data_IF_383898422124
#
_entry.id   IF_383898422124
#
_cell.length_a   1.000
_cell.length_b   1.000
_cell.length_c   1.000
_cell.angle_alpha   90.00
_cell.angle_beta   90.00
_cell.angle_gamma   90.00
#
_symmetry.space_group_name_H-M   'P 1'
#
loop_
_entity.id
_entity.type
_entity.pdbx_description
1 polymer ?
#
# COMPACT_ATOMS: atom_id res chain seq x y z
N UNK A 1 -14.85 -34.97 14.18
CA UNK A 1 -14.98 -33.19 14.30
C UNK A 1 -15.45 -33.01 13.39
N UNK A 2 -16.70 -32.18 13.01
CA UNK A 2 -17.62 -31.66 11.78
C UNK A 2 -17.32 -30.45 11.28
N UNK A 3 -15.88 -30.50 10.77
CA UNK A 3 -15.29 -29.13 10.03
C UNK A 3 -16.57 -28.27 9.67
N UNK A 4 -16.01 -27.04 9.42
CA UNK A 4 -17.17 -26.22 8.87
C UNK A 4 -17.27 -26.62 7.43
N UNK A 5 -18.89 -26.50 6.55
CA UNK A 5 -19.03 -26.42 5.76
C UNK A 5 -18.08 -25.10 4.73
N UNK A 6 -18.53 -25.41 3.52
CA UNK A 6 -17.49 -24.47 2.52
C UNK A 6 -18.67 -23.00 2.72
N UNK A 7 -19.82 -23.85 2.33
CA UNK A 7 -21.14 -22.22 2.64
C UNK A 7 -20.98 -22.00 4.06
N UNK A 8 -20.52 -22.47 5.58
CA UNK A 8 -20.19 -21.39 6.37
C UNK A 8 -18.82 -20.89 6.25
N UNK A 9 -17.80 -21.23 5.42
CA UNK A 9 -16.35 -20.42 5.09
C UNK A 9 -17.39 -19.57 4.42
N UNK A 10 -17.86 -19.90 3.16
CA UNK A 10 -18.12 -18.74 2.57
C UNK A 10 -19.23 -17.23 3.37
N UNK A 11 -19.84 -17.72 4.07
CA UNK A 11 -20.82 -16.93 4.66
C UNK A 11 -19.40 -16.00 5.96
N UNK A 12 -18.76 -16.70 6.54
CA UNK A 12 -17.67 -16.29 7.41
C UNK A 12 -16.63 -15.22 6.78
N UNK A 13 -16.17 -15.32 5.40
CA UNK A 13 -15.53 -14.51 4.90
C UNK A 13 -15.97 -13.13 4.07
N UNK A 14 -17.44 -13.40 4.19
CA UNK A 14 -18.63 -12.20 3.57
C UNK A 14 -18.33 -11.21 4.84
N UNK A 15 -18.55 -12.26 5.86
CA UNK A 15 -18.84 -10.97 6.66
C UNK A 15 -17.47 -10.53 7.45
N UNK A 16 -16.35 -11.25 7.35
CA UNK A 16 -14.80 -10.69 6.89
C UNK A 16 -14.44 -9.33 5.84
N UNK A 17 -15.33 -9.60 5.50
CA UNK A 17 -14.98 -8.58 3.64
C UNK A 17 -16.23 -7.12 4.34
N UNK A 18 -16.71 -7.35 5.15
CA UNK A 18 -17.58 -6.11 5.57
C UNK A 18 -17.61 -5.63 6.24
N UNK A 19 -16.08 -6.14 7.05
CA UNK A 19 -15.60 -5.39 8.56
C UNK A 19 -14.91 -4.13 7.91
N UNK A 20 -14.73 -3.18 8.95
CA UNK A 20 -13.98 -1.72 8.65
C UNK A 20 -12.40 -2.07 7.99
N UNK A 21 -12.51 -1.71 6.83
CA UNK A 21 -11.22 -1.69 6.35
C UNK A 21 -10.77 -0.23 5.92
N UNK A 22 -11.38 0.90 6.54
CA UNK A 22 -11.46 2.16 6.36
C UNK A 22 -9.44 2.38 6.82
N UNK A 23 -9.38 3.64 6.13
CA UNK A 23 -8.15 5.02 6.56
C UNK A 23 -8.65 5.89 6.93
N UNK A 24 -7.90 6.99 8.15
CA UNK A 24 -8.63 8.13 8.33
C UNK A 24 -7.77 9.09 6.89
N UNK A 25 -8.44 10.43 6.85
CA UNK A 25 -8.13 11.26 5.94
C UNK A 25 -6.79 11.66 6.11
N UNK A 26 -5.83 11.64 4.82
CA UNK A 26 -4.83 11.34 4.39
C UNK A 26 -3.56 10.31 5.09
N UNK A 27 -4.47 9.20 5.40
CA UNK A 27 -4.08 8.27 5.98
C UNK A 27 -3.20 6.94 5.38
N UNK A 28 -4.05 7.12 4.32
CA UNK A 28 -3.86 5.34 3.68
C UNK A 28 -2.43 5.36 2.83
N UNK A 29 -2.06 4.46 3.15
CA UNK A 29 -0.33 4.15 2.98
C UNK A 29 -0.56 2.45 2.57
N UNK A 30 0.05 2.12 1.09
CA UNK A 30 0.07 1.32 0.13
C UNK A 30 1.48 0.89 -0.24
N UNK A 31 2.28 -0.32 -0.50
CA UNK A 31 3.38 -0.87 -0.43
C UNK A 31 3.09 -2.11 -1.88
N UNK A 32 3.97 -2.16 -2.24
CA UNK A 32 4.71 -3.19 -3.25
C UNK A 32 6.02 -3.65 -3.12
N UNK A 33 6.32 -4.89 -3.52
CA UNK A 33 7.71 -5.12 -3.39
C UNK A 33 8.08 -5.54 -1.90
N UNK A 34 9.39 -6.76 -1.87
CA UNK A 34 9.72 -7.27 -0.50
C UNK A 34 10.38 -6.62 0.62
N UNK A 35 10.78 -5.56 -0.13
CA UNK A 35 11.27 -4.13 0.97
C UNK A 35 10.46 -3.07 1.28
N UNK A 36 9.05 -2.71 0.28
CA UNK A 36 8.16 -1.63 0.31
C UNK A 36 7.62 -1.95 2.11
N UNK A 37 7.19 -3.10 2.40
CA UNK A 37 6.04 -3.86 3.34
C UNK A 37 6.44 -2.81 4.87
N UNK A 38 7.96 -3.23 5.14
CA UNK A 38 8.61 -2.88 6.25
C UNK A 38 8.68 -0.92 6.50
N UNK A 39 8.51 -0.97 5.42
CA UNK A 39 9.17 1.02 5.31
C UNK A 39 7.57 1.47 5.58
N UNK A 40 6.21 0.63 4.70
CA UNK A 40 5.04 1.36 4.98
C UNK A 40 4.35 1.45 6.20
N UNK A 41 4.98 -0.39 6.83
CA UNK A 41 4.38 -0.33 8.61
C UNK A 41 5.25 0.55 9.20
N UNK A 42 6.71 0.84 9.31
CA UNK A 42 7.71 1.75 9.76
C UNK A 42 6.78 2.97 9.94
N UNK A 43 6.74 3.88 8.96
CA UNK A 43 5.57 4.94 8.62
C UNK A 43 4.57 4.69 9.32
N UNK A 44 3.34 4.13 9.40
CA UNK A 44 2.26 4.09 10.12
C UNK A 44 2.30 3.63 11.67
N UNK A 45 3.59 2.82 11.82
CA UNK A 45 3.99 2.65 13.61
C UNK A 45 4.16 4.02 14.30
N UNK A 46 4.53 5.13 13.05
CA UNK A 46 5.47 6.26 14.02
C UNK A 46 4.46 7.18 13.93
N UNK A 47 2.79 7.15 13.55
CA UNK A 47 1.99 7.86 13.10
C UNK A 47 1.00 8.49 14.06
N UNK A 48 1.11 7.98 15.29
CA UNK A 48 0.25 7.21 16.28
C UNK A 48 -1.51 7.40 15.59
N UNK A 49 -1.78 6.09 14.89
CA UNK A 49 -2.80 5.49 14.10
C UNK A 49 -3.46 7.05 12.96
N UNK A 50 -2.63 7.96 12.67
CA UNK A 50 -2.93 8.85 11.70
C UNK A 50 -2.37 8.36 10.45
N UNK A 51 -2.17 7.05 10.22
CA UNK A 51 -2.15 6.71 9.06
C UNK A 51 -1.67 5.03 9.36
N UNK A 52 -2.42 4.41 8.26
CA UNK A 52 -2.70 3.10 8.53
C UNK A 52 -2.30 2.34 6.93
N UNK A 53 -1.89 1.34 7.39
CA UNK A 53 -1.61 0.11 5.44
C UNK A 53 -3.02 -0.92 5.85
N UNK A 54 -3.50 -1.47 4.51
CA UNK A 54 -4.72 -2.39 4.77
C UNK A 54 -4.10 -3.34 5.67
N UNK A 55 -3.30 -3.78 6.21
CA UNK A 55 -2.76 -4.33 7.08
C UNK A 55 -3.02 -4.36 8.65
N UNK A 56 -3.24 -2.86 8.81
CA UNK A 56 -3.99 -2.39 10.25
C UNK A 56 -5.33 -2.54 10.25
N UNK A 57 -5.69 -2.92 9.66
CA UNK A 57 -7.70 -2.73 9.36
C UNK A 57 -8.22 -3.82 10.27
N UNK A 58 -8.82 -4.23 10.50
CA UNK A 58 -9.88 -4.99 11.35
C UNK A 58 -10.16 -6.12 10.31
N UNK A 59 -10.54 -5.59 9.22
CA UNK A 59 -10.93 -6.78 7.95
C UNK A 59 -9.48 -7.75 7.60
N UNK A 60 -8.46 -7.02 7.42
CA UNK A 60 -7.67 -7.65 6.73
C UNK A 60 -6.69 -8.65 8.34
N UNK A 61 -6.77 -8.12 9.28
CA UNK A 61 -6.35 -8.81 10.56
C UNK A 61 -7.20 -9.70 10.72
N UNK A 62 -8.89 -10.21 10.89
CA UNK A 62 -9.47 -10.80 10.77
C UNK A 62 -8.60 -12.22 9.53
N UNK A 63 -8.74 -11.95 8.75
CA UNK A 63 -8.80 -12.45 7.40
C UNK A 63 -7.69 -13.16 7.49
N UNK A 64 -6.33 -12.95 7.81
CA UNK A 64 -5.64 -13.31 7.88
C UNK A 64 -5.44 -14.23 9.57
N UNK A 65 -5.98 -14.08 10.81
CA UNK A 65 -6.12 -14.89 11.88
C UNK A 65 -7.10 -16.11 11.27
N UNK A 66 -7.71 -16.08 10.23
CA UNK A 66 -8.52 -17.53 9.51
C UNK A 66 -7.79 -17.78 8.38
N UNK A 67 -6.59 -17.83 7.73
CA UNK A 67 -5.26 -17.74 6.32
C UNK A 67 -5.77 -19.52 6.33
N UNK A 68 -5.06 -20.25 7.17
CA UNK A 68 -5.46 -21.43 7.59
C UNK A 68 -6.63 -22.20 6.48
N UNK A 69 -7.73 -21.64 6.81
CA UNK A 69 -9.03 -21.80 6.64
C UNK A 69 -9.04 -21.71 4.67
N UNK A 70 -8.51 -20.89 3.90
CA UNK A 70 -8.33 -20.65 2.95
C UNK A 70 -6.84 -21.41 2.51
N UNK A 71 -5.87 -20.92 2.68
CA UNK A 71 -4.61 -21.41 2.20
C UNK A 71 -4.00 -23.04 2.66
N UNK A 72 -4.28 -23.35 3.94
CA UNK A 72 -4.58 -25.11 4.61
C UNK A 72 -4.37 -26.05 3.39
N UNK A 73 -3.75 -27.16 3.30
CA UNK A 73 -4.02 -28.40 3.11
C UNK A 73 -5.33 -28.86 3.03
N UNK A 74 -6.27 -28.62 4.04
CA UNK A 74 -7.34 -29.10 4.36
C UNK A 74 -8.74 -28.08 4.10
N UNK A 75 -8.45 -26.89 3.27
CA UNK A 75 -9.14 -26.12 2.59
C UNK A 75 -10.29 -26.63 1.86
N UNK A 76 -11.65 -26.12 2.12
CA UNK A 76 -12.53 -26.39 1.40
C UNK A 76 -13.20 -25.40 0.24
N UNK A 77 -12.25 -23.99 0.51
CA UNK A 77 -11.90 -23.31 -0.18
C UNK A 77 -10.46 -23.61 -1.70
N UNK A 78 -11.07 -22.94 -2.60
CA UNK A 78 -9.84 -23.29 -3.56
C UNK A 78 -9.19 -21.73 -3.43
N UNK A 79 -8.19 -21.71 -3.57
CA UNK A 79 -6.86 -20.53 -3.40
C UNK A 79 -7.09 -19.22 -4.05
N UNK A 80 -7.92 -19.75 -5.25
CA UNK A 80 -8.55 -18.63 -5.80
C UNK A 80 -9.58 -17.98 -5.01
N UNK A 81 -10.06 -18.06 -4.28
CA UNK A 81 -11.66 -17.75 -3.68
C UNK A 81 -10.70 -16.81 -2.44
N UNK A 82 -9.50 -17.83 -1.72
CA UNK A 82 -8.96 -16.66 -0.96
C UNK A 82 -8.38 -15.51 -1.21
N UNK A 83 -7.93 -16.00 -2.48
CA UNK A 83 -6.73 -14.70 -2.78
C UNK A 83 -8.24 -13.40 -3.20
N UNK A 84 -9.35 -13.50 -3.75
CA UNK A 84 -10.16 -13.04 -4.19
C UNK A 84 -10.98 -11.86 -2.82
N UNK A 85 -11.01 -12.74 -1.38
CA UNK A 85 -11.71 -11.91 -0.19
C UNK A 85 -10.79 -11.08 0.20
N UNK A 86 -9.00 -11.64 -0.01
CA UNK A 86 -8.15 -10.93 0.62
C UNK A 86 -7.74 -9.32 -0.50
N UNK A 87 -8.31 -9.62 -1.41
CA UNK A 87 -8.12 -8.59 -3.08
C UNK A 87 -9.68 -7.61 -2.17
N UNK A 88 -10.77 -7.88 -2.20
CA UNK A 88 -12.22 -7.63 -2.19
C UNK A 88 -11.69 -6.17 -0.38
N UNK A 89 -10.90 -7.49 0.42
CA UNK A 89 -10.19 -6.59 1.45
C UNK A 89 -9.66 -4.81 1.06
N UNK A 90 -8.73 -5.37 -0.04
CA UNK A 90 -7.64 -4.51 -0.07
C UNK A 90 -8.20 -3.18 -1.34
N UNK A 91 -9.37 -3.56 -2.37
CA UNK A 91 -10.10 -2.71 -2.77
C UNK A 91 -10.67 -1.65 -2.35
N UNK A 92 -11.46 -2.14 -1.20
CA UNK A 92 -12.49 -1.31 -0.33
C UNK A 92 -11.50 -0.50 0.33
N UNK A 93 -10.39 -0.75 0.96
CA UNK A 93 -9.18 -0.02 1.65
C UNK A 93 -9.14 1.21 0.24
N UNK A 94 -8.51 0.73 -0.66
CA UNK A 94 -8.34 1.66 -2.04
C UNK A 94 -9.17 2.72 -2.11
N UNK A 95 -10.54 1.96 -2.46
CA UNK A 95 -11.73 2.67 -2.64
C UNK A 95 -12.89 3.97 -1.41
N UNK A 96 -12.15 3.35 -0.33
CA UNK A 96 -12.10 4.26 1.12
C UNK A 96 -11.30 5.22 1.42
N UNK A 97 -10.25 5.32 0.56
CA UNK A 97 -9.37 6.46 0.82
C UNK A 97 -9.77 7.74 0.42
N UNK A 98 -9.08 8.96 0.99
CA UNK A 98 -9.18 10.19 1.09
C UNK A 98 -7.91 11.14 1.42
N UNK A 99 -8.03 11.98 0.53
CA UNK A 99 -6.72 12.85 0.67
C UNK A 99 -5.34 12.92 -0.20
N UNK A 100 -3.91 12.62 0.83
CA UNK A 100 -3.37 12.78 0.09
C UNK A 100 -2.67 10.90 0.65
N UNK A 101 -2.44 9.98 -0.56
CA UNK A 101 -2.50 8.67 -0.15
C UNK A 101 -1.06 8.88 -0.46
N UNK A 102 -0.32 7.85 0.01
CA UNK A 102 1.34 7.38 0.15
C UNK A 102 1.76 6.02 -0.39
N UNK A 103 2.32 5.97 -1.09
CA UNK A 103 2.39 4.20 -2.13
C UNK A 103 4.34 4.09 -2.05
N UNK A 104 4.20 3.70 -1.40
CA UNK A 104 5.36 2.40 -0.82
C UNK A 104 6.06 1.47 -2.14
N UNK A 105 6.92 1.91 -3.19
CA UNK A 105 7.35 0.42 -3.98
C UNK A 105 8.95 -0.10 -4.02
N UNK A 106 9.03 -1.50 -4.06
CA UNK A 106 10.40 -1.71 -4.24
C UNK A 106 9.94 -3.10 -5.31
N UNK A 107 10.39 -2.23 -6.33
CA UNK A 107 9.31 -3.61 -7.56
C UNK A 107 8.13 -3.44 -7.35
N UNK A 108 7.73 -3.70 -8.94
CA UNK A 108 5.86 -3.77 -8.74
C UNK A 108 5.94 -4.92 -9.12
N UNK A 109 4.88 -5.81 -8.22
CA UNK A 109 4.28 -7.06 -8.45
C UNK A 109 3.18 -7.22 -9.75
N UNK A 110 3.29 -8.08 -10.99
CA UNK A 110 2.32 -7.21 -11.94
C UNK A 110 1.17 -8.72 -10.98
N UNK A 111 1.21 -9.03 -11.03
CA UNK A 111 0.38 -10.02 -10.45
C UNK A 111 -0.12 -9.81 -8.84
N UNK A 112 -0.02 -8.82 -8.46
CA UNK A 112 0.12 -8.78 -6.88
C UNK A 112 -1.23 -8.14 -6.62
N UNK A 113 -1.78 -8.10 -5.38
CA UNK A 113 -2.70 -7.51 -5.10
C UNK A 113 -2.94 -5.98 -5.12
N UNK A 114 -2.09 -5.28 -5.12
CA UNK A 114 -1.25 -3.78 -5.22
C UNK A 114 -2.04 -3.58 -6.94
N UNK A 115 -1.14 -4.34 -7.29
CA UNK A 115 -1.56 -4.32 -8.73
C UNK A 115 -3.25 -4.14 -9.45
N UNK A 116 -3.17 -5.63 -9.12
CA UNK A 116 -4.27 -6.06 -9.67
C UNK A 116 -5.95 -5.53 -8.62
N UNK A 117 -6.08 -5.19 -7.59
CA UNK A 117 -7.17 -4.42 -6.86
C UNK A 117 -6.81 -3.33 -6.86
N UNK A 118 -6.10 -2.96 -5.81
CA UNK A 118 -5.49 -1.83 -4.90
C UNK A 118 -5.47 -0.01 -6.39
N UNK A 119 -4.66 -0.53 -7.48
CA UNK A 119 -4.41 0.61 -8.20
C UNK A 119 -5.82 0.73 -9.28
N UNK A 120 -6.52 -0.28 -9.58
CA UNK A 120 -8.00 0.47 -9.95
C UNK A 120 -8.59 1.15 -9.29
N UNK A 121 -9.08 0.77 -8.49
CA UNK A 121 -10.00 1.08 -7.42
C UNK A 121 -9.17 2.86 -6.60
N UNK A 122 -8.02 2.75 -6.79
CA UNK A 122 -7.13 4.31 -6.56
C UNK A 122 -7.40 5.17 -7.48
N UNK A 123 -7.54 4.95 -8.80
CA UNK A 123 -7.38 5.39 -9.98
C UNK A 123 -8.86 5.90 -10.20
N UNK A 124 -10.03 5.42 -9.93
CA UNK A 124 -11.30 5.81 -9.70
C UNK A 124 -11.52 6.63 -8.63
N UNK A 125 -11.25 6.42 -7.42
CA UNK A 125 -11.64 7.17 -6.46
C UNK A 125 -11.26 8.37 -6.45
N UNK A 126 -12.45 9.28 -6.40
CA UNK A 126 -12.30 10.93 -7.05
C UNK A 126 -12.03 12.05 -5.23
N UNK A 127 -12.11 10.88 -4.36
CA UNK A 127 -11.99 11.82 -2.91
C UNK A 127 -10.19 11.85 -2.45
N UNK A 128 -9.19 11.44 -3.51
CA UNK A 128 -8.13 11.52 -3.32
C UNK A 128 -7.39 12.58 -4.47
N UNK A 129 -6.73 13.51 -3.06
CA UNK A 129 -6.14 14.59 -4.18
C UNK A 129 -4.89 14.46 -4.69
N UNK A 130 -3.83 13.40 -4.29
CA UNK A 130 -2.67 13.24 -4.71
C UNK A 130 -1.82 12.15 -3.89
N UNK A 131 -0.92 11.92 -5.14
CA UNK A 131 -0.17 10.56 -4.80
C UNK A 131 1.15 11.09 -4.32
N UNK A 132 1.80 10.49 -3.04
CA UNK A 132 3.31 10.92 -2.78
C UNK A 132 3.94 9.27 -2.73
N UNK A 133 4.21 8.91 -3.93
CA UNK A 133 5.28 7.87 -4.36
C UNK A 133 6.93 7.48 -3.76
N UNK A 134 6.95 6.25 -2.70
CA UNK A 134 8.39 6.63 -2.67
C UNK A 134 8.93 5.40 -3.33
N UNK A 135 9.64 5.30 -4.59
CA UNK A 135 10.35 4.03 -5.16
C UNK A 135 11.62 3.94 -4.96
N UNK A 136 12.07 2.82 -5.02
CA UNK A 136 13.53 2.14 -4.51
C UNK A 136 14.15 1.99 -5.78
N UNK A 137 15.16 3.25 -5.74
CA UNK A 137 16.11 3.01 -7.15
C UNK A 137 16.90 2.12 -7.18
N UNK A 138 17.15 0.49 -7.99
CA UNK A 138 18.27 -0.24 -7.37
C UNK A 138 19.71 0.44 -8.19
N UNK A 139 20.24 0.33 -7.46
CA UNK A 139 21.75 1.10 -7.68
C UNK A 139 22.96 -0.05 -7.77
N UNK A 140 24.36 -0.12 -8.28
CA UNK A 140 25.01 -0.99 -8.02
C UNK A 140 25.86 -1.26 -6.60
N UNK A 141 25.27 -0.17 -5.75
CA UNK A 141 26.45 -0.45 -4.44
C UNK A 141 25.68 -0.82 -3.09
N UNK A 142 24.38 -1.17 -3.43
CA UNK A 142 23.10 -1.42 -2.14
C UNK A 142 22.79 -0.29 -1.90
N UNK A 143 21.35 0.10 -1.19
CA UNK A 143 19.95 0.81 -1.02
C UNK A 143 20.61 2.16 -0.90
N UNK A 144 19.95 3.40 -1.96
CA UNK A 144 19.84 4.74 -1.85
C UNK A 144 19.16 5.12 -1.06
N UNK A 145 18.32 6.13 -0.17
CA UNK A 145 17.33 6.89 -0.09
C UNK A 145 16.21 6.48 -1.52
N UNK A 146 15.14 6.22 -0.73
CA UNK A 146 13.95 6.48 -1.66
C UNK A 146 13.68 8.28 -2.46
N UNK A 147 13.51 8.02 -4.05
CA UNK A 147 12.89 9.69 -4.04
C UNK A 147 11.38 9.78 -3.78
N UNK A 148 11.46 10.38 -3.07
CA UNK A 148 9.78 10.75 -2.56
C UNK A 148 9.40 11.56 -4.18
N UNK A 149 8.19 11.34 -4.65
CA UNK A 149 7.37 11.51 -6.26
C UNK A 149 5.90 12.12 -5.55
N UNK A 150 5.71 13.28 -6.31
CA UNK A 150 4.36 13.88 -5.95
C UNK A 150 3.86 13.97 -7.41
N UNK A 151 2.39 12.74 -7.41
CA UNK A 151 1.77 12.78 -8.85
C UNK A 151 0.43 12.94 -8.69
N UNK A 152 -0.17 14.11 -9.20
CA UNK A 152 -1.88 13.90 -9.77
C UNK A 152 -2.00 12.49 -10.13
N UNK A 153 -3.58 12.10 -10.62
CA UNK A 153 -3.85 10.90 -11.01
C UNK A 153 -3.75 10.58 -12.14
N UNK A 154 -3.43 11.27 -13.24
CA UNK A 154 -2.82 10.74 -14.65
C UNK A 154 -1.37 10.31 -14.91
N UNK A 155 -0.58 11.44 -13.55
CA UNK A 155 0.79 11.03 -13.65
C UNK A 155 0.85 9.58 -13.19
N UNK A 156 0.27 9.50 -11.62
CA UNK A 156 0.10 8.10 -11.23
C UNK A 156 -0.22 6.96 -11.89
N UNK A 157 -0.84 6.46 -12.73
CA UNK A 157 -1.59 6.03 -13.58
C UNK A 157 -0.49 5.44 -14.86
N UNK A 158 0.44 6.92 -15.35
CA UNK A 158 0.96 6.69 -16.24
C UNK A 158 2.27 5.91 -15.71
N UNK A 159 2.90 6.62 -14.75
CA UNK A 159 4.08 5.91 -13.91
C UNK A 159 3.94 4.36 -13.65
N UNK A 160 2.77 4.39 -12.66
CA UNK A 160 2.48 2.80 -12.61
C UNK A 160 2.60 1.87 -13.76
N UNK A 161 1.58 2.15 -14.76
CA UNK A 161 2.23 1.59 -16.30
C UNK A 161 3.58 1.35 -16.67
N UNK A 162 4.35 2.63 -16.41
CA UNK A 162 5.65 2.47 -17.05
C UNK A 162 6.32 1.24 -16.30
N UNK A 163 5.95 1.15 -14.92
CA UNK A 163 6.91 0.19 -13.78
C UNK A 163 6.56 -1.04 -14.17
N UNK A 164 5.68 -1.27 -14.49
CA UNK A 164 4.90 -2.93 -15.23
C UNK A 164 5.17 -3.26 -16.19
N UNK A 165 5.62 -1.98 -17.59
CA UNK A 165 6.40 -2.68 -19.00
C UNK A 165 7.89 -2.67 -18.53
N UNK A 166 8.36 -2.68 -17.37
CA UNK A 166 9.60 -1.90 -17.64
C UNK A 166 10.16 -0.85 -18.08
N UNK A 167 9.64 -0.27 -18.88
CA UNK A 167 9.95 1.01 -19.50
C UNK A 167 11.13 1.89 -18.33
N UNK A 168 12.57 2.28 -18.67
CA UNK A 168 13.03 2.75 -17.87
C UNK A 168 12.68 4.56 -17.86
N UNK A 169 12.38 5.15 -16.56
CA UNK A 169 12.48 6.77 -16.10
C UNK A 169 13.08 7.55 -17.24
N UNK A 170 13.09 8.14 -17.79
CA UNK A 170 13.39 9.02 -18.80
C UNK A 170 12.53 10.14 -18.32
N UNK A 171 13.07 10.89 -16.87
CA UNK A 171 12.82 12.42 -15.82
C UNK A 171 12.11 12.83 -16.76
N UNK A 172 11.14 12.89 -15.30
CA UNK A 172 10.07 14.20 -15.12
C UNK A 172 10.29 14.98 -14.69
N UNK A 173 11.95 15.42 -14.58
CA UNK A 173 12.54 16.46 -14.13
C UNK A 173 12.46 18.25 -14.16
N UNK A 174 11.03 18.69 -15.14
CA UNK A 174 10.53 19.55 -14.94
C UNK A 174 9.31 20.48 -14.41
N UNK A 175 9.78 20.68 -12.92
CA UNK A 175 9.16 21.22 -11.91
C UNK A 175 8.56 20.30 -10.61
N UNK A 176 10.07 19.78 -10.16
CA UNK A 176 9.70 19.83 -8.67
C UNK A 176 10.88 20.40 -7.58
N UNK A 177 10.23 21.42 -6.88
CA UNK A 177 11.34 21.86 -6.33
C UNK A 177 11.51 21.28 -4.91
N UNK A 178 13.04 20.63 -4.97
CA UNK A 178 12.81 20.17 -3.68
C UNK A 178 12.94 20.57 -2.37
N UNK A 179 11.64 20.08 -1.28
CA UNK A 179 12.02 20.90 -0.40
C UNK A 179 13.58 20.28 0.00
N UNK A 180 14.17 21.73 0.39
CA UNK A 180 15.56 21.57 1.38
C UNK A 180 15.27 21.65 2.41
N UNK A 181 15.87 20.49 3.37
CA UNK A 181 15.74 20.59 4.70
C UNK A 181 17.31 21.06 5.00
N UNK A 182 17.53 22.86 4.88
CA UNK A 182 17.75 23.39 5.83
C UNK A 182 17.17 24.25 6.78
N UNK A 183 17.56 23.99 8.35
CA UNK A 183 18.62 23.66 8.39
C UNK A 183 19.53 24.33 10.13
N UNK A 184 19.53 23.23 10.73
CA UNK A 184 20.34 23.00 12.18
C UNK A 184 21.63 22.74 12.14
N UNK A 185 22.24 24.12 11.64
CA UNK A 185 23.85 24.95 12.43
C UNK A 185 23.64 24.99 13.65
N UNK A 186 24.44 24.11 14.61
CA UNK A 186 25.09 24.81 15.78
C UNK A 186 25.87 25.73 15.74
N UNK A 187 25.29 27.02 16.12
CA UNK A 187 25.77 27.90 16.68
C UNK A 187 26.90 27.66 18.15
N UNK A 188 27.93 27.44 18.10
CA UNK A 188 28.60 27.39 19.20
C UNK A 188 28.66 28.75 19.84
N UNK A 189 27.69 29.62 20.87
CA UNK A 189 28.46 30.63 21.61
C UNK A 189 29.45 30.78 22.43
N UNK A 190 30.76 30.69 21.85
CA UNK A 190 31.40 31.41 22.25
C UNK A 190 31.37 33.10 22.80
N UNK A 191 30.93 33.74 24.26
CA UNK A 191 31.90 35.12 24.48
C UNK A 191 31.92 34.70 26.30
N UNK A 192 33.05 35.49 26.37
CA UNK A 192 33.20 35.68 28.01
C UNK A 192 33.36 34.73 29.08
#
# INVERSE_FOLDING_TARGET
MSGQTREQLQEMFLDIALMDASSPHDGAVFFSGPGAKRRAKKLCDKSDGAMKTVIDTPALKEFVRHQSHYFGRDSKLTLQEGYTVGDWISERFAAEASGTVRVFLDGIKPHGTFNRAEVPALLENEDIDRFLVYDSKPTLRGIEPYEEMEFNRADFETYIERKLVGIPDRRMSEKHTPLSSAGRTAETLTMD
#
